data_IF_818028658022
#
_entry.id   IF_818028658022
#
_cell.length_a   1.000
_cell.length_b   1.000
_cell.length_c   1.000
_cell.angle_alpha   90.00
_cell.angle_beta   90.00
_cell.angle_gamma   90.00
#
_symmetry.space_group_name_H-M   'P 1'
#
loop_
_entity.id
_entity.type
_entity.pdbx_description
1 polymer ?
#
# COMPACT_ATOMS: atom_id res chain seq x y z
N UNK A 1 -10.46 -6.94 -15.40
CA UNK A 1 -10.55 -5.76 -14.06
C UNK A 1 -11.82 -6.11 -13.37
N UNK A 2 -11.41 -6.16 -12.06
CA UNK A 2 -13.07 -7.02 -11.05
C UNK A 2 -13.84 -5.43 -11.05
N UNK A 3 -14.84 -5.64 -11.74
CA UNK A 3 -15.41 -4.06 -11.43
C UNK A 3 -16.15 -4.02 -9.44
N UNK A 4 -16.06 -5.08 -9.11
CA UNK A 4 -16.69 -5.11 -7.68
C UNK A 4 -15.12 -4.93 -6.79
N UNK A 5 -13.88 -4.69 -7.31
CA UNK A 5 -12.96 -4.39 -6.61
C UNK A 5 -13.13 -3.31 -6.03
N UNK A 6 -12.88 -2.61 -4.61
CA UNK A 6 -12.65 -1.60 -3.95
C UNK A 6 -11.96 -0.66 -4.57
N UNK A 7 -9.94 -1.32 -4.81
CA UNK A 7 -8.80 -0.50 -5.20
C UNK A 7 -8.96 -0.23 -6.61
N UNK A 8 -9.50 -1.17 -7.54
CA UNK A 8 -9.85 -1.01 -8.81
C UNK A 8 -10.54 0.20 -8.73
N UNK A 9 -12.09 0.54 -8.24
CA UNK A 9 -12.88 1.65 -8.21
C UNK A 9 -11.82 3.21 -7.45
N UNK A 10 -10.73 2.84 -6.84
CA UNK A 10 -10.18 4.22 -6.42
C UNK A 10 -9.73 4.50 -7.46
N UNK A 11 -8.47 3.38 -8.17
CA UNK A 11 -7.62 3.62 -9.18
C UNK A 11 -8.39 4.36 -10.41
N UNK A 12 -9.24 3.92 -10.98
CA UNK A 12 -10.32 4.17 -11.98
C UNK A 12 -10.71 5.78 -11.19
N UNK A 13 -10.52 5.81 -10.29
CA UNK A 13 -11.51 7.41 -10.03
C UNK A 13 -13.29 7.51 -9.88
N UNK A 14 -13.39 6.43 -9.71
CA UNK A 14 -15.02 5.83 -9.32
C UNK A 14 -15.30 6.09 -8.21
N UNK A 15 -14.71 6.37 -7.36
CA UNK A 15 -14.41 6.26 -5.49
C UNK A 15 -13.25 7.38 -5.77
N UNK A 16 -13.93 8.48 -5.54
CA UNK A 16 -12.76 9.61 -5.01
C UNK A 16 -11.98 9.93 -3.62
N UNK A 17 -10.89 9.50 -4.03
CA UNK A 17 -9.95 9.73 -2.95
C UNK A 17 -8.69 10.36 -3.30
N UNK A 18 -8.37 11.29 -1.94
CA UNK A 18 -7.39 12.11 -2.51
C UNK A 18 -5.92 10.88 -2.48
N UNK A 19 -5.03 11.27 -3.93
CA UNK A 19 -4.08 10.75 -3.74
C UNK A 19 -2.41 11.51 -2.77
N UNK A 20 -1.92 10.97 -2.04
CA UNK A 20 -0.48 11.83 -1.53
C UNK A 20 0.13 11.48 -2.59
N UNK A 21 0.51 10.56 -3.45
CA UNK A 21 1.60 10.21 -4.60
C UNK A 21 0.96 9.06 -5.52
N UNK A 22 1.78 9.67 -6.67
CA UNK A 22 1.23 8.48 -7.96
C UNK A 22 1.99 8.63 -8.60
N UNK A 23 2.16 7.52 -9.54
CA UNK A 23 3.31 6.87 -10.92
C UNK A 23 2.40 6.60 -11.95
N UNK A 24 2.73 6.04 -13.08
CA UNK A 24 2.11 5.52 -14.05
C UNK A 24 1.97 4.11 -13.17
N UNK A 25 2.55 3.42 -12.27
CA UNK A 25 2.14 2.10 -12.11
C UNK A 25 1.36 1.82 -10.46
N UNK A 26 1.15 3.09 -9.89
CA UNK A 26 0.82 2.61 -8.58
C UNK A 26 0.16 3.77 -8.55
N UNK A 27 -0.65 4.37 -7.14
CA UNK A 27 -1.49 5.40 -6.66
C UNK A 27 -1.18 5.38 -5.13
N UNK A 28 -1.24 5.97 -4.24
CA UNK A 28 -1.25 6.06 -2.64
C UNK A 28 -1.88 6.96 -2.03
N UNK A 29 -2.57 6.11 -0.84
CA UNK A 29 -3.89 7.02 -0.40
C UNK A 29 -3.86 6.46 0.99
N UNK A 30 -3.91 7.84 2.05
CA UNK A 30 -3.97 7.46 2.98
C UNK A 30 -5.04 6.55 3.68
N UNK A 31 -5.25 5.61 4.53
CA UNK A 31 -5.69 4.84 4.82
C UNK A 31 -6.85 4.90 6.23
N UNK A 32 -8.19 4.86 6.05
CA UNK A 32 -9.49 5.50 6.76
C UNK A 32 -9.26 5.06 8.30
N UNK A 33 -8.67 3.83 7.98
CA UNK A 33 -8.61 3.17 10.10
C UNK A 33 -6.69 3.35 10.32
N UNK A 34 -6.18 4.57 10.18
CA UNK A 34 -4.89 4.32 10.35
C UNK A 34 -4.41 3.80 11.80
N UNK A 35 -3.24 3.05 11.38
CA UNK A 35 -2.38 2.06 12.59
C UNK A 35 -1.43 2.78 12.83
N UNK A 36 -1.52 3.88 12.68
CA UNK A 36 -0.02 4.62 12.90
C UNK A 36 -0.18 6.47 12.75
N UNK A 37 0.53 7.16 13.03
CA UNK A 37 0.71 8.78 12.54
C UNK A 37 0.56 8.47 11.13
N UNK A 38 1.30 7.91 10.85
CA UNK A 38 1.29 8.14 9.17
C UNK A 38 1.04 6.22 8.78
N UNK A 39 0.16 6.41 7.68
CA UNK A 39 -0.57 4.76 7.19
C UNK A 39 -1.11 5.17 6.02
N UNK A 40 -0.18 4.91 5.44
CA UNK A 40 -0.54 4.66 3.67
C UNK A 40 -0.76 3.53 3.35
N UNK A 41 -1.59 3.64 1.96
CA UNK A 41 -1.72 2.28 1.18
C UNK A 41 -1.14 2.31 0.07
N UNK A 42 0.10 1.91 -0.77
CA UNK A 42 0.48 1.65 -2.01
C UNK A 42 -0.18 0.77 -2.73
N UNK A 43 -0.88 1.23 -3.56
CA UNK A 43 -1.73 0.77 -4.73
C UNK A 43 -1.14 0.12 -5.69
N UNK A 44 -0.96 -0.60 -6.57
CA UNK A 44 -0.85 -0.98 -8.10
C UNK A 44 -1.88 -0.75 -9.22
N UNK A 45 -1.84 -0.07 -9.87
CA UNK A 45 -2.70 0.52 -11.00
C UNK A 45 -3.80 -1.04 -11.42
N UNK A 46 -2.52 -2.06 -11.60
CA UNK A 46 -3.05 -3.32 -12.64
C UNK A 46 -3.74 -4.32 -11.07
N UNK A 47 -4.61 -4.96 -11.20
CA UNK A 47 -5.17 -5.36 -10.66
C UNK A 47 -4.21 -7.23 -10.33
N UNK A 48 -4.08 -7.20 -9.42
CA UNK A 48 -3.25 -8.67 -8.97
C UNK A 48 -4.33 -8.90 -7.70
N UNK A 49 -4.45 -10.47 -7.52
CA UNK A 49 -4.97 -10.55 -6.22
C UNK A 49 -4.44 -10.37 -4.81
N UNK A 50 -3.34 -11.11 -5.00
CA UNK A 50 -2.14 -11.33 -3.67
C UNK A 50 -0.70 -11.79 -4.39
N UNK A 51 0.11 -11.35 -3.51
CA UNK A 51 1.50 -11.70 -3.46
C UNK A 51 1.80 -13.14 -4.27
N UNK A 52 0.76 -14.06 -4.05
CA UNK A 52 0.78 -15.37 -4.65
C UNK A 52 0.30 -15.38 -6.10
N UNK A 53 -0.19 -14.55 -6.45
CA UNK A 53 -0.41 -13.92 -7.56
C UNK A 53 0.35 -13.41 -8.70
N UNK A 54 1.32 -12.82 -7.96
CA UNK A 54 2.38 -11.86 -8.68
C UNK A 54 3.74 -12.51 -9.50
N UNK A 55 3.59 -12.12 -10.17
CA UNK A 55 4.91 -12.83 -11.30
C UNK A 55 5.62 -11.83 -11.74
N UNK A 56 5.88 -10.55 -11.69
CA UNK A 56 6.73 -10.22 -12.01
C UNK A 56 7.38 -9.14 -10.91
N UNK A 57 8.47 -9.69 -10.27
CA UNK A 57 10.37 -8.89 -9.46
C UNK A 57 9.64 -7.60 -9.39
N UNK A 58 9.62 -6.98 -10.93
CA UNK A 58 9.81 -5.43 -11.01
C UNK A 58 8.07 -4.46 -10.23
N UNK A 59 7.29 -5.24 -10.39
CA UNK A 59 5.34 -5.20 -9.82
C UNK A 59 6.42 -4.70 -8.62
N UNK A 60 6.45 -5.77 -7.89
CA UNK A 60 6.47 -5.08 -5.91
C UNK A 60 7.60 -4.25 -5.64
N UNK A 61 8.86 -4.61 -5.97
CA UNK A 61 10.00 -3.37 -6.37
C UNK A 61 9.17 -2.18 -6.21
N UNK A 62 8.25 -1.65 -7.55
CA UNK A 62 7.61 -0.78 -7.75
C UNK A 62 7.24 -0.08 -6.30
N UNK A 63 6.53 -1.23 -6.04
CA UNK A 63 5.47 -0.70 -4.86
C UNK A 63 6.49 -0.01 -3.03
N UNK A 64 7.44 -1.41 -3.36
CA UNK A 64 8.53 -0.78 -2.25
C UNK A 64 9.10 0.29 -2.29
N UNK A 65 9.49 0.78 -3.58
CA UNK A 65 10.24 1.74 -3.74
C UNK A 65 9.48 3.26 -3.64
N UNK A 66 7.98 3.24 -4.32
CA UNK A 66 6.97 4.30 -4.15
C UNK A 66 6.87 4.17 -2.56
N UNK A 67 6.49 3.57 -1.81
CA UNK A 67 6.66 3.70 -0.11
C UNK A 67 7.87 4.34 0.30
N UNK A 68 9.15 4.16 0.54
CA UNK A 68 10.36 4.74 0.32
C UNK A 68 10.37 6.13 0.12
N UNK A 69 9.93 6.24 -1.02
CA UNK A 69 9.80 7.89 -1.58
C UNK A 69 9.15 8.94 -1.10
N UNK A 70 7.39 8.39 -0.40
CA UNK A 70 6.61 8.92 0.33
C UNK A 70 7.27 9.06 1.50
N UNK A 71 8.18 7.93 1.89
CA UNK A 71 8.68 7.96 3.47
C UNK A 71 9.56 9.18 3.48
N UNK A 72 10.36 9.53 2.26
CA UNK A 72 11.36 10.44 2.26
C UNK A 72 10.12 11.87 2.07
N UNK A 73 9.16 12.22 1.70
CA UNK A 73 8.20 13.25 1.45
C UNK A 73 7.73 13.22 3.15
N UNK A 74 7.80 12.29 3.43
CA UNK A 74 6.53 12.66 5.12
C UNK A 74 7.84 12.71 5.82
N UNK A 75 8.73 12.65 5.68
CA UNK A 75 9.91 13.42 6.36
C UNK A 75 10.18 12.14 7.97
N UNK A 76 9.89 10.84 7.44
CA UNK A 76 9.94 9.74 8.42
C UNK A 76 11.20 9.21 7.42
N UNK A 77 11.47 9.34 6.65
CA UNK A 77 12.39 8.10 6.38
C UNK A 77 13.80 8.04 7.35
N UNK A 78 14.40 9.02 8.04
CA UNK A 78 15.22 9.10 8.89
C UNK A 78 15.35 8.19 10.09
N UNK A 79 13.73 8.14 10.39
CA UNK A 79 13.43 7.93 11.96
C UNK A 79 13.09 6.37 11.50
N UNK A 80 12.94 5.94 10.69
CA UNK A 80 12.16 4.39 10.40
C UNK A 80 11.00 4.41 10.21
N UNK A 81 10.32 3.60 9.23
CA UNK A 81 9.25 3.05 9.17
C UNK A 81 8.69 1.55 8.61
N UNK A 82 7.77 0.67 8.48
CA UNK A 82 7.59 -0.54 8.66
C UNK A 82 6.72 -0.42 7.48
N UNK A 83 7.01 -1.33 6.22
CA UNK A 83 6.07 -1.79 5.28
C UNK A 83 5.47 -3.05 5.51
N UNK A 84 3.98 -3.74 5.40
CA UNK A 84 3.57 -4.39 5.39
C UNK A 84 2.76 -5.01 4.26
N UNK A 85 3.12 -6.05 3.75
CA UNK A 85 1.94 -6.68 2.58
C UNK A 85 1.01 -8.20 2.82
N UNK A 86 0.12 -7.86 3.20
CA UNK A 86 -0.32 -9.26 3.92
C UNK A 86 -1.54 -9.78 2.44
N UNK A 87 -0.75 -11.68 3.12
CA UNK A 87 -1.40 -11.97 1.62
C UNK A 87 -2.78 -13.55 2.35
N UNK A 88 -3.44 -13.12 2.20
CA UNK A 88 -4.80 -14.05 2.58
C UNK A 88 -5.20 -14.24 4.22
N UNK A 89 -5.61 -15.32 4.29
CA UNK A 89 -6.65 -14.99 5.53
C UNK A 89 -6.20 -14.66 6.60
N UNK A 90 -4.92 -15.79 7.06
CA UNK A 90 -4.43 -15.59 8.40
C UNK A 90 -3.30 -14.41 8.45
N UNK A 91 -3.01 -13.53 7.50
CA UNK A 91 -2.45 -12.24 7.39
C UNK A 91 -3.44 -11.13 7.68
N UNK A 92 -4.50 -11.14 7.67
CA UNK A 92 -5.55 -10.26 7.56
C UNK A 92 -5.59 -9.45 6.33
N UNK A 93 -5.34 -10.38 5.14
CA UNK A 93 -6.14 -9.77 3.84
C UNK A 93 -7.08 -9.55 3.86
N UNK A 94 -8.35 -7.99 3.39
CA UNK A 94 -9.46 -8.61 3.36
C UNK A 94 -9.79 -7.18 1.97
N UNK A 95 -8.93 -6.52 1.18
CA UNK A 95 -9.40 -6.22 -0.30
C UNK A 95 -7.84 -6.61 -1.01
N UNK A 96 -8.82 -7.80 -1.60
CA UNK A 96 -7.99 -8.64 -2.50
C UNK A 96 -7.19 -8.06 -4.21
N UNK A 97 -6.79 -7.01 -3.80
CA UNK A 97 -5.92 -6.25 -4.66
C UNK A 97 -4.40 -5.78 -4.12
N UNK A 98 -3.37 -6.43 -4.50
CA UNK A 98 -2.65 -6.33 -3.82
C UNK A 98 -2.25 -4.73 -3.38
N UNK A 99 -1.81 -4.61 -1.67
CA UNK A 99 -1.28 -3.60 -1.68
C UNK A 99 -0.26 -3.29 -0.45
N UNK A 100 0.32 -2.38 -0.13
CA UNK A 100 1.80 -2.11 0.74
C UNK A 100 1.17 -1.21 1.71
N UNK A 101 1.35 -1.51 2.87
CA UNK A 101 0.72 -0.56 4.05
C UNK A 101 2.15 -0.22 4.27
N UNK A 102 2.49 1.30 4.51
CA UNK A 102 3.29 2.09 4.87
C UNK A 102 3.43 2.76 6.19
N UNK A 103 3.82 2.35 7.35
CA UNK A 103 3.48 2.91 8.42
C UNK A 103 4.77 3.31 9.34
N UNK A 104 4.62 4.57 9.58
CA UNK A 104 5.61 5.20 10.42
C UNK A 104 4.81 6.20 11.39
N UNK A 105 5.72 6.88 11.84
CA UNK A 105 5.57 8.07 12.82
C UNK A 105 5.49 7.95 14.37
N UNK A 106 5.72 6.44 14.37
CA UNK A 106 5.74 6.23 15.63
C UNK A 106 6.89 4.96 15.92
N UNK A 107 7.02 4.90 17.32
CA UNK A 107 8.09 3.73 17.51
C UNK A 107 6.88 2.17 17.36
N UNK A 108 7.42 1.64 16.30
CA UNK A 108 6.41 0.04 16.06
C UNK A 108 7.64 -1.35 16.39
N UNK A 109 6.58 -2.03 17.35
CA UNK A 109 7.11 -3.02 18.42
C UNK A 109 7.76 -4.39 17.52
N UNK A 110 8.38 -5.09 18.18
CA UNK A 110 8.35 -6.34 17.22
C UNK A 110 8.49 -7.55 18.87
N UNK A 111 7.38 -8.37 18.30
CA UNK A 111 7.06 -8.88 16.70
C UNK A 111 6.09 -8.20 16.19
N UNK A 112 5.89 -7.94 15.01
CA UNK A 112 4.96 -7.28 14.30
C UNK A 112 3.19 -7.37 14.46
N UNK A 113 3.16 -8.90 15.02
CA UNK A 113 1.91 -9.21 14.98
C UNK A 113 1.64 -10.00 16.24
#
# INVERSE_FOLDING_TARGET
MADDCLFCRIVRGDIAVPFVYETPDCVAFRDINPQAPLHVLVVPRAHVASLNDARDPAFIGKLSLAAAEIARREGIAGRGYRTVMNTNADAGQTVFHVHLHLLGGRALSWPPG
#
